data_IF_540265433748
#
_entry.id   IF_540265433748
#
_cell.length_a   1.000
_cell.length_b   1.000
_cell.length_c   1.000
_cell.angle_alpha   90.00
_cell.angle_beta   90.00
_cell.angle_gamma   90.00
#
_symmetry.space_group_name_H-M   'P 1'
#
loop_
_entity.id
_entity.type
_entity.pdbx_description
1 polymer ?
#
# COMPACT_ATOMS: atom_id res chain seq x y z
N UNK A 1 -7.45 30.14 17.06
CA UNK A 1 -8.45 29.22 17.35
C UNK A 1 -8.44 27.76 16.83
N UNK A 2 -8.56 27.55 18.31
CA UNK A 2 -8.43 25.59 18.18
C UNK A 2 -9.74 24.85 17.92
N UNK A 3 -9.40 23.87 16.80
CA UNK A 3 -10.69 22.91 16.27
C UNK A 3 -10.20 22.07 16.82
N UNK A 4 -11.34 21.15 17.57
CA UNK A 4 -11.23 19.80 18.15
C UNK A 4 -12.62 19.24 18.14
N UNK A 5 -12.00 18.31 17.26
CA UNK A 5 -13.28 17.20 17.01
C UNK A 5 -12.92 15.81 17.36
N UNK A 6 -13.79 15.14 17.83
CA UNK A 6 -14.21 13.41 18.59
C UNK A 6 -15.06 12.30 17.99
N UNK A 7 -14.34 11.65 18.30
CA UNK A 7 -15.07 10.67 17.70
C UNK A 7 -14.90 8.93 17.52
N UNK A 8 -15.10 7.90 16.77
CA UNK A 8 -14.81 6.36 17.20
C UNK A 8 -13.69 5.92 16.19
N UNK A 9 -13.00 5.08 15.87
CA UNK A 9 -12.63 4.31 14.99
C UNK A 9 -13.39 3.23 14.51
N UNK A 10 -13.82 3.66 12.95
CA UNK A 10 -15.00 3.03 12.26
C UNK A 10 -14.09 1.53 11.80
N UNK A 11 -12.88 1.77 11.19
CA UNK A 11 -12.69 0.76 10.50
C UNK A 11 -10.53 1.18 10.34
N UNK A 12 -9.91 0.18 10.78
CA UNK A 12 -8.55 -0.19 10.10
C UNK A 12 -8.35 -1.09 9.21
N UNK A 13 -7.70 0.29 8.00
CA UNK A 13 -7.26 -0.71 6.67
C UNK A 13 -6.74 -0.08 5.83
N UNK A 14 -5.88 -1.09 4.88
CA UNK A 14 -5.07 0.04 3.52
C UNK A 14 -6.38 1.34 2.95
N UNK A 15 -5.45 2.33 2.90
CA UNK A 15 -5.84 3.21 1.72
C UNK A 15 -5.20 3.78 0.81
N UNK A 16 -5.13 4.16 -0.65
CA UNK A 16 -4.50 4.90 -1.15
C UNK A 16 -4.36 6.39 -0.12
N UNK A 17 -2.82 6.65 -0.51
CA UNK A 17 -2.35 7.93 -0.07
C UNK A 17 -1.51 8.58 -1.07
N UNK A 18 -1.98 8.26 -2.68
CA UNK A 18 -2.33 9.38 -3.83
C UNK A 18 -1.14 8.27 -4.78
N UNK A 19 -0.82 8.25 -5.59
CA UNK A 19 0.00 7.41 -6.58
C UNK A 19 0.06 6.04 -6.29
N UNK A 20 -0.68 5.40 -5.90
CA UNK A 20 -1.14 4.26 -6.09
C UNK A 20 -0.25 3.32 -4.62
N UNK A 21 0.29 4.15 -3.95
CA UNK A 21 1.06 4.11 -2.42
C UNK A 21 -0.39 3.38 -1.04
N UNK A 22 -0.82 2.48 -1.11
CA UNK A 22 -1.59 1.86 -0.07
C UNK A 22 -1.16 1.44 1.37
N UNK A 23 -1.20 2.58 1.96
CA UNK A 23 -0.65 2.46 3.21
C UNK A 23 -2.06 2.05 4.57
N UNK A 24 -1.50 1.36 5.46
CA UNK A 24 -2.65 1.60 6.79
C UNK A 24 -3.06 2.71 7.11
N UNK A 25 -4.31 2.98 7.40
CA UNK A 25 -4.83 4.32 7.50
C UNK A 25 -6.30 3.46 8.83
N UNK A 26 -6.38 4.74 9.88
CA UNK A 26 -7.67 4.41 10.73
C UNK A 26 -8.84 5.36 10.31
N UNK A 27 -10.02 4.96 9.91
CA UNK A 27 -11.15 5.46 9.79
C UNK A 27 -11.86 6.09 11.09
N UNK A 28 -12.34 7.09 11.19
CA UNK A 28 -13.09 8.11 12.27
C UNK A 28 -14.29 8.06 11.82
N UNK A 29 -15.08 8.22 12.36
CA UNK A 29 -16.49 9.36 12.65
C UNK A 29 -16.50 10.74 12.62
N UNK A 30 -14.92 11.19 13.23
CA UNK A 30 -14.86 12.70 13.64
C UNK A 30 -14.72 13.29 12.36
N UNK A 31 -15.64 14.65 12.02
CA UNK A 31 -15.11 15.62 11.26
C UNK A 31 -14.05 15.69 10.95
N UNK A 32 -13.61 15.97 9.71
CA UNK A 32 -11.83 16.89 9.34
C UNK A 32 -12.47 17.59 8.45
N UNK A 33 -12.04 18.87 8.91
CA UNK A 33 -12.68 19.90 8.41
C UNK A 33 -11.33 20.40 7.73
N UNK A 34 -11.31 21.23 6.92
CA UNK A 34 -10.15 22.00 6.09
C UNK A 34 -10.17 23.23 7.13
N UNK A 35 -8.34 22.77 7.90
CA UNK A 35 -7.34 23.31 8.62
C UNK A 35 -6.89 22.17 9.41
N UNK A 36 -8.01 20.52 9.57
CA UNK A 36 -7.66 19.76 11.17
C UNK A 36 -6.62 18.66 10.15
N UNK A 37 -6.43 19.10 8.95
CA UNK A 37 -5.14 18.00 8.36
C UNK A 37 -3.78 18.45 9.07
N UNK A 38 -3.14 17.37 8.96
CA UNK A 38 -2.07 17.87 9.91
C UNK A 38 -1.55 17.82 11.24
N UNK A 39 -2.97 18.04 11.88
CA UNK A 39 -3.14 18.36 13.45
C UNK A 39 -3.01 16.32 13.88
N UNK A 40 -2.13 16.20 14.89
CA UNK A 40 -2.44 15.37 15.89
C UNK A 40 -3.93 14.71 16.27
N UNK A 41 -3.52 13.56 16.37
CA UNK A 41 -4.85 12.50 16.80
C UNK A 41 -4.70 11.79 18.18
N UNK A 42 -5.49 11.88 19.15
CA UNK A 42 -5.50 11.61 20.51
C UNK A 42 -6.13 10.76 20.75
N UNK A 43 -5.42 9.62 21.91
CA UNK A 43 -6.17 8.86 22.75
C UNK A 43 -5.37 8.84 23.99
N UNK A 44 -6.11 8.95 24.88
CA UNK A 44 -5.84 9.06 26.45
C UNK A 44 -4.37 9.63 26.28
N UNK A 45 -4.47 10.95 26.04
CA UNK A 45 -3.47 11.81 26.22
C UNK A 45 -1.75 11.43 25.46
N UNK A 46 -1.95 10.55 24.60
CA UNK A 46 -0.85 9.82 23.60
C UNK A 46 -1.66 10.10 22.22
N UNK A 47 -0.22 10.86 21.46
CA UNK A 47 -0.56 11.11 19.91
C UNK A 47 -0.64 9.49 19.90
N UNK A 48 -1.95 9.24 18.62
CA UNK A 48 -1.81 7.95 18.15
C UNK A 48 -1.81 7.80 16.51
N UNK A 49 -1.70 9.20 15.83
CA UNK A 49 -1.50 9.55 14.35
C UNK A 49 -1.68 11.09 13.63
N UNK A 50 -1.85 10.93 12.58
CA UNK A 50 -2.20 12.46 12.24
C UNK A 50 -3.39 12.51 11.36
N UNK A 51 -4.47 13.73 11.62
CA UNK A 51 -5.57 14.19 10.64
C UNK A 51 -5.08 13.90 8.91
N UNK A 52 -5.79 13.59 8.23
CA UNK A 52 -5.38 13.76 6.91
C UNK A 52 -6.22 13.88 6.09
N UNK A 53 -7.49 13.41 5.69
CA UNK A 53 -7.99 13.74 5.23
C UNK A 53 -9.64 13.27 5.36
N UNK A 54 -10.76 14.06 4.93
CA UNK A 54 -12.19 13.68 4.42
C UNK A 54 -12.54 12.94 3.51
N UNK A 55 -13.57 12.05 3.28
CA UNK A 55 -13.84 12.05 1.48
C UNK A 55 -14.70 13.15 1.25
N UNK A 56 -14.39 13.78 0.18
CA UNK A 56 -15.03 14.64 -0.68
C UNK A 56 -16.51 13.87 -0.80
N UNK A 57 -17.57 14.77 -0.26
CA UNK A 57 -19.24 14.31 -0.23
C UNK A 57 -19.66 13.15 0.16
N UNK A 58 -18.58 12.36 1.65
CA UNK A 58 -19.13 12.08 2.83
C UNK A 58 -19.27 13.11 4.03
N UNK A 59 -20.29 12.69 4.49
CA UNK A 59 -20.26 13.12 5.61
C UNK A 59 -19.98 12.40 6.80
N UNK A 60 -18.79 12.87 8.42
CA UNK A 60 -18.58 11.95 9.06
C UNK A 60 -17.69 11.32 8.57
N UNK A 61 -17.20 11.09 7.87
CA UNK A 61 -15.79 10.22 7.66
C UNK A 61 -14.29 10.89 7.34
N UNK A 62 -13.45 10.36 8.23
CA UNK A 62 -12.25 11.19 8.65
C UNK A 62 -10.94 9.89 8.31
N UNK A 63 -10.47 10.19 8.00
CA UNK A 63 -8.86 9.34 7.96
C UNK A 63 -7.81 9.69 8.81
N UNK A 64 -7.16 9.01 9.49
CA UNK A 64 -6.18 9.30 10.23
C UNK A 64 -4.58 7.85 9.80
N UNK A 65 -3.64 8.80 9.51
CA UNK A 65 -2.53 8.38 9.10
C UNK A 65 -2.01 7.42 10.67
N UNK A 66 -1.80 6.75 11.26
CA UNK A 66 -1.66 6.46 12.01
C UNK A 66 0.30 6.14 12.70
N UNK A 67 0.36 6.06 13.95
CA UNK A 67 2.25 5.86 14.44
C UNK A 67 2.97 4.91 13.41
N UNK A 68 2.84 3.96 13.34
CA UNK A 68 3.44 2.88 12.97
C UNK A 68 4.08 3.49 11.04
N UNK A 69 3.11 3.96 10.63
CA UNK A 69 3.26 4.43 9.23
C UNK A 69 4.24 5.59 9.41
N UNK A 70 3.91 6.31 10.36
CA UNK A 70 4.75 7.82 10.48
C UNK A 70 6.09 7.35 10.85
N UNK A 71 6.31 6.00 11.62
CA UNK A 71 7.43 5.92 12.14
C UNK A 71 8.18 5.44 11.30
N UNK A 72 7.57 4.12 10.85
CA UNK A 72 8.42 3.96 9.19
C UNK A 72 9.18 4.86 8.36
N UNK A 73 8.15 5.73 7.98
CA UNK A 73 8.67 7.06 7.02
C UNK A 73 9.61 7.90 7.72
N UNK A 74 9.61 8.10 9.37
CA UNK A 74 10.91 8.79 9.89
C UNK A 74 11.98 8.00 9.87
N UNK A 75 11.61 6.58 10.12
CA UNK A 75 13.13 6.30 10.20
C UNK A 75 14.04 5.63 8.55
N UNK A 76 12.61 5.51 7.57
CA UNK A 76 13.48 5.48 5.83
C UNK A 76 14.05 6.83 5.80
N UNK A 77 13.18 7.52 6.12
CA UNK A 77 13.93 9.12 5.64
C UNK A 77 15.20 9.33 6.91
N UNK A 78 15.31 9.00 7.94
CA UNK A 78 16.40 9.66 9.14
C UNK A 78 18.07 8.39 7.97
N UNK A 79 17.56 7.16 7.50
CA UNK A 79 18.43 6.35 7.08
C UNK A 79 18.57 6.70 5.33
N UNK A 80 17.67 7.70 4.60
CA UNK A 80 18.39 7.44 3.55
C UNK A 80 18.56 8.92 2.91
N UNK A 81 18.44 10.27 4.07
CA UNK A 81 18.25 11.27 4.04
C UNK A 81 17.46 11.84 2.67
N UNK A 82 18.70 12.89 1.87
CA UNK A 82 18.25 13.36 0.39
C UNK A 82 18.23 12.34 -0.31
N UNK A 83 18.57 11.07 -0.29
CA UNK A 83 18.40 9.71 -1.41
C UNK A 83 17.20 8.93 -0.94
N UNK A 84 16.40 9.99 -0.11
CA UNK A 84 14.88 9.21 0.35
C UNK A 84 13.82 8.95 -1.13
N UNK A 85 13.60 8.05 -1.76
CA UNK A 85 13.24 7.98 -3.12
C UNK A 85 11.37 7.72 -2.38
N UNK A 86 11.30 7.59 -1.61
CA UNK A 86 9.76 7.09 -0.66
C UNK A 86 9.80 5.25 -0.07
N UNK A 87 8.33 5.17 0.19
CA UNK A 87 8.27 3.77 0.66
C UNK A 87 8.36 2.72 -0.42
N UNK A 88 8.83 1.57 -0.03
CA UNK A 88 8.83 0.07 -0.89
C UNK A 88 7.03 0.67 -1.36
N UNK A 89 6.98 -0.40 -2.47
CA UNK A 89 5.84 -0.41 -3.46
C UNK A 89 5.79 -1.67 -3.60
N UNK A 90 4.37 -2.33 -4.50
CA UNK A 90 4.42 -3.61 -5.26
C UNK A 90 4.01 -3.63 -7.05
N UNK A 91 4.65 -3.86 -7.54
CA UNK A 91 4.85 -3.99 -9.22
C UNK A 91 3.79 -4.78 -9.50
N UNK A 92 2.57 -5.64 -8.85
CA UNK A 92 1.99 -6.57 -9.43
C UNK A 92 0.55 -5.93 -9.16
N UNK A 93 -0.27 -6.78 -9.80
CA UNK A 93 -1.97 -6.94 -9.91
C UNK A 93 -1.95 -7.72 -9.97
N UNK A 94 -3.42 -8.51 -8.91
CA UNK A 94 -3.81 -9.32 -8.35
C UNK A 94 -5.43 -9.29 -8.66
N UNK A 95 -6.18 -10.43 -8.23
CA UNK A 95 -7.19 -11.19 -8.69
C UNK A 95 -7.58 -12.11 -7.43
N UNK A 96 -9.10 -11.63 -6.48
CA UNK A 96 -9.63 -12.69 -5.85
C UNK A 96 -9.82 -13.93 -6.20
N UNK A 97 -9.39 -14.89 -5.26
CA UNK A 97 -9.25 -16.57 -5.84
C UNK A 97 -10.31 -17.23 -5.11
N UNK A 98 -11.92 -16.49 -4.83
CA UNK A 98 -12.73 -17.22 -4.10
C UNK A 98 -13.88 -17.78 -4.98
N UNK A 99 -13.79 -17.78 -6.52
CA UNK A 99 -14.45 -18.47 -7.56
C UNK A 99 -13.91 -20.09 -7.85
N UNK A 100 -15.27 -20.94 -7.53
CA UNK A 100 -14.95 -22.08 -7.32
C UNK A 100 -14.14 -22.91 -8.85
N UNK A 101 -14.53 -22.32 -9.60
CA UNK A 101 -13.93 -22.30 -11.33
C UNK A 101 -12.69 -21.97 -11.81
N UNK A 102 -12.57 -21.03 -11.24
CA UNK A 102 -11.09 -20.11 -11.40
C UNK A 102 -10.06 -20.58 -10.62
N UNK A 103 -10.83 -21.43 -9.08
CA UNK A 103 -9.73 -22.63 -8.00
C UNK A 103 -8.92 -23.55 -9.00
N UNK A 104 -10.05 -24.32 -9.72
CA UNK A 104 -10.32 -25.49 -10.71
C UNK A 104 -9.33 -25.18 -11.66
N UNK A 105 -9.18 -24.33 -11.97
CA UNK A 105 -8.81 -23.94 -13.30
C UNK A 105 -6.85 -23.55 -12.99
N UNK A 106 -6.80 -23.29 -12.08
CA UNK A 106 -5.81 -22.65 -11.09
C UNK A 106 -5.02 -24.27 -10.58
N UNK A 107 -5.63 -25.04 -10.65
CA UNK A 107 -5.35 -26.59 -10.18
C UNK A 107 -5.66 -25.84 -7.98
N UNK A 108 -6.20 -25.26 -8.05
CA UNK A 108 -5.61 -25.42 -5.93
C UNK A 108 -6.69 -26.41 -5.53
N UNK A 109 -6.07 -26.75 -4.70
CA UNK A 109 -6.87 -27.78 -3.65
C UNK A 109 -7.35 -27.02 -2.75
N UNK A 110 -8.41 -27.99 -2.14
CA UNK A 110 -9.37 -27.57 -0.77
C UNK A 110 -8.36 -26.40 0.22
N UNK A 111 -6.97 -27.27 0.75
CA UNK A 111 -6.50 -26.28 1.32
C UNK A 111 -5.75 -25.23 0.86
N UNK A 112 -5.26 -24.74 -0.28
CA UNK A 112 -4.77 -24.01 -0.92
C UNK A 112 -5.53 -22.50 -0.69
N UNK A 113 -4.77 -21.74 -0.68
CA UNK A 113 -5.91 -20.06 -0.07
C UNK A 113 -4.60 -19.51 -1.10
N UNK A 114 -4.97 -17.75 -1.80
CA UNK A 114 -4.74 -16.83 -1.82
C UNK A 114 -5.12 -16.19 -2.40
N UNK A 115 -4.44 -15.07 -3.57
CA UNK A 115 -4.35 -14.47 -4.92
C UNK A 115 -3.76 -14.72 -5.97
N UNK A 116 -4.94 -14.57 -7.09
CA UNK A 116 -4.21 -15.15 -8.69
C UNK A 116 -3.34 -13.48 -8.96
N UNK A 117 -2.33 -13.40 -9.49
CA UNK A 117 -1.47 -12.78 -10.31
C UNK A 117 -1.77 -12.64 -11.35
N UNK A 118 -2.17 -11.00 -12.00
CA UNK A 118 -2.65 -10.84 -13.24
C UNK A 118 -1.97 -9.80 -13.99
N UNK A 119 -0.88 -9.14 -13.26
CA UNK A 119 0.16 -8.71 -13.88
C UNK A 119 1.16 -8.41 -13.27
N UNK A 120 2.80 -8.11 -13.46
CA UNK A 120 3.84 -8.04 -13.08
C UNK A 120 4.49 -7.06 -14.42
N UNK A 121 4.84 -5.66 -13.46
CA UNK A 121 5.53 -4.54 -13.74
C UNK A 121 6.86 -5.11 -14.04
N UNK A 122 7.20 -4.73 -15.68
CA UNK A 122 8.40 -5.02 -15.86
C UNK A 122 9.54 -4.45 -15.34
N UNK A 123 9.15 -3.10 -14.79
CA UNK A 123 10.09 -2.29 -13.48
C UNK A 123 10.18 -2.05 -11.96
N UNK A 124 9.29 -3.72 -11.74
CA UNK A 124 8.48 -3.75 -10.32
C UNK A 124 9.98 -4.42 -9.89
N UNK A 125 10.10 -4.67 -8.32
CA UNK A 125 11.04 -5.72 -7.69
C UNK A 125 10.96 -6.94 -8.12
N UNK A 126 9.67 -7.36 -8.56
CA UNK A 126 9.26 -8.61 -8.61
C UNK A 126 9.20 -9.02 -10.04
N UNK A 127 10.02 -8.17 -10.35
CA UNK A 127 9.87 -8.69 -12.52
C UNK A 127 10.92 -9.76 -12.76
N UNK A 128 11.16 -11.11 -13.02
CA UNK A 128 11.71 -12.03 -13.50
C UNK A 128 11.88 -13.04 -12.12
N UNK A 129 10.81 -12.93 -11.02
CA UNK A 129 10.10 -13.75 -9.71
C UNK A 129 9.33 -14.51 -9.89
N UNK A 130 7.77 -13.16 -9.90
CA UNK A 130 6.56 -13.62 -9.63
C UNK A 130 5.89 -14.08 -11.59
N UNK A 131 5.29 -14.34 -11.76
CA UNK A 131 4.85 -14.39 -12.99
C UNK A 131 3.02 -14.48 -13.08
N UNK A 132 2.64 -13.85 -13.90
CA UNK A 132 1.24 -13.84 -13.98
C UNK A 132 0.61 -14.93 -14.46
N UNK A 133 -0.58 -15.43 -13.61
CA UNK A 133 -0.77 -16.84 -13.58
C UNK A 133 -0.33 -17.65 -11.91
N UNK A 134 0.36 -17.15 -11.56
CA UNK A 134 0.88 -17.47 -9.78
C UNK A 134 -0.54 -17.30 -9.12
N UNK A 135 -0.48 -18.26 -8.21
CA UNK A 135 -1.12 -17.80 -7.20
C UNK A 135 -0.32 -17.43 -5.84
N UNK A 136 -0.89 -16.20 -5.45
CA UNK A 136 0.57 -15.88 -4.66
C UNK A 136 -0.05 -15.93 -2.59
N UNK A 137 -0.13 -17.44 -2.16
CA UNK A 137 -0.14 -18.11 -0.81
C UNK A 137 0.30 -17.58 0.30
N UNK A 138 1.52 -16.94 0.47
CA UNK A 138 1.98 -15.96 1.89
C UNK A 138 2.88 -15.42 1.44
N UNK A 139 3.43 -14.40 2.73
CA UNK A 139 4.01 -13.61 2.45
C UNK A 139 5.05 -13.44 3.58
N UNK A 140 6.25 -13.54 3.92
CA UNK A 140 7.14 -14.05 4.76
C UNK A 140 6.17 -14.70 6.04
N UNK A 141 6.18 -16.09 6.15
CA UNK A 141 5.18 -16.83 6.11
C UNK A 141 3.57 -16.86 6.64
N UNK A 142 3.26 -15.38 6.23
CA UNK A 142 1.83 -15.22 6.63
C UNK A 142 1.09 -15.56 5.76
N UNK A 143 -0.23 -16.67 5.61
CA UNK A 143 -0.82 -17.09 4.72
C UNK A 143 -1.81 -16.28 4.26
N UNK A 144 -2.02 -15.55 3.12
CA UNK A 144 -3.06 -14.93 2.41
C UNK A 144 -4.94 -15.73 2.07
N UNK A 145 -6.03 -15.21 2.61
CA UNK A 145 -6.89 -16.06 2.48
C UNK A 145 -7.20 -15.46 1.17
N UNK A 146 -8.39 -16.18 0.29
CA UNK A 146 -8.74 -16.16 -0.80
C UNK A 146 -9.36 -14.51 -1.52
N UNK A 147 -9.74 -14.16 -0.05
CA UNK A 147 -10.81 -12.77 -0.81
C UNK A 147 -9.39 -11.32 -0.13
N UNK A 148 -8.04 -11.90 -0.11
CA UNK A 148 -6.65 -10.90 -0.20
C UNK A 148 -6.34 -10.60 0.84
N UNK A 149 -6.94 -10.97 2.05
CA UNK A 149 -6.49 -10.82 3.59
C UNK A 149 -6.02 -11.38 4.72
N UNK A 150 -5.29 -11.09 5.39
CA UNK A 150 -4.03 -12.05 6.13
C UNK A 150 -5.07 -11.39 8.00
N UNK A 151 -4.67 -12.17 8.85
CA UNK A 151 -5.13 -11.61 10.28
C UNK A 151 -3.94 -10.87 10.91
N UNK A 152 -4.69 -9.34 11.65
CA UNK A 152 -4.28 -7.82 11.79
C UNK A 152 -3.39 -8.49 13.19
N UNK A 153 -2.45 -8.25 13.38
CA UNK A 153 -1.83 -8.66 14.51
C UNK A 153 -1.30 -7.47 15.48
N UNK A 154 -2.00 -6.43 15.01
CA UNK A 154 -1.75 -5.28 15.95
C UNK A 154 -3.21 -5.06 16.23
N UNK A 155 -4.25 -5.95 16.65
CA UNK A 155 -5.72 -5.81 17.16
C UNK A 155 -5.66 -6.28 18.36
N UNK A 156 -5.77 -6.20 19.28
CA UNK A 156 -6.82 -6.97 20.72
C UNK A 156 -7.58 -7.98 20.48
N UNK A 157 -8.40 -7.92 18.97
CA UNK A 157 -9.25 -9.12 18.33
C UNK A 157 -8.73 -9.70 17.99
N UNK A 158 -8.95 -11.14 17.68
CA UNK A 158 -7.94 -11.98 17.18
C UNK A 158 -8.36 -11.81 15.90
N UNK A 159 -9.69 -11.70 15.63
CA UNK A 159 -10.73 -12.11 14.34
C UNK A 159 -10.44 -11.12 12.77
N UNK A 160 -9.85 -9.65 13.54
CA UNK A 160 -9.61 -8.94 12.59
C UNK A 160 -8.58 -9.09 11.61
N UNK A 161 -8.93 -9.07 10.51
CA UNK A 161 -8.33 -9.05 8.88
C UNK A 161 -7.90 -7.39 8.18
N UNK A 162 -7.05 -7.71 7.63
CA UNK A 162 -6.72 -6.67 6.63
C UNK A 162 -6.12 -7.10 5.53
N UNK A 163 -6.04 -6.23 4.71
CA UNK A 163 -5.02 -6.37 3.27
C UNK A 163 -4.14 -7.09 3.49
N UNK A 164 -3.13 -8.09 2.56
CA UNK A 164 -2.46 -8.88 2.52
C UNK A 164 -1.26 -7.43 2.25
N UNK A 165 -1.51 -6.68 1.45
CA UNK A 165 -0.76 -5.69 0.84
C UNK A 165 0.21 -5.10 2.49
N UNK A 166 -0.07 -5.03 3.40
CA UNK A 166 0.53 -4.41 4.84
C UNK A 166 1.51 -5.12 4.92
N UNK A 167 1.97 -6.16 4.35
CA UNK A 167 3.30 -6.92 4.49
C UNK A 167 4.59 -6.47 4.07
N UNK A 168 3.77 -5.81 2.78
CA UNK A 168 4.76 -5.18 1.94
C UNK A 168 5.50 -3.72 2.63
N UNK A 169 4.29 -3.21 2.78
CA UNK A 169 4.15 -1.65 2.97
C UNK A 169 5.15 -1.05 3.99
N UNK A 170 5.56 -2.25 5.04
CA UNK A 170 6.56 -2.16 6.20
C UNK A 170 7.71 -2.32 5.75
N UNK A 171 8.11 -2.97 5.03
CA UNK A 171 9.53 -3.09 4.36
C UNK A 171 10.57 -1.94 4.14
N UNK A 172 11.77 -2.09 4.92
CA UNK A 172 12.61 -1.70 3.87
C UNK A 172 13.05 -1.83 2.34
N UNK A 173 13.83 -0.60 1.63
CA UNK A 173 14.50 -0.98 0.47
C UNK A 173 15.52 -2.35 0.55
N UNK A 174 15.42 -3.35 -0.01
CA UNK A 174 16.87 -3.89 -0.12
C UNK A 174 16.34 -4.97 0.92
N UNK A 175 15.17 -4.76 1.78
CA UNK A 175 14.97 -6.23 2.60
C UNK A 175 14.07 -7.42 1.80
N UNK A 176 15.05 -8.80 2.01
CA UNK A 176 14.17 -10.03 1.67
C UNK A 176 12.70 -9.92 1.66
N UNK A 177 11.97 -10.08 0.73
CA UNK A 177 10.33 -10.38 1.00
C UNK A 177 10.34 -12.56 0.21
N UNK A 178 9.61 -12.94 1.32
CA UNK A 178 9.67 -14.46 1.00
C UNK A 178 8.17 -14.54 0.35
N UNK A 179 8.29 -15.47 -0.73
CA UNK A 179 6.66 -16.11 -1.44
C UNK A 179 6.52 -17.25 -0.98
N UNK A 180 5.43 -17.50 -0.62
CA UNK A 180 5.03 -19.02 -1.25
C UNK A 180 3.93 -18.94 -2.12
N UNK A 181 4.22 -19.34 -3.66
CA UNK A 181 3.05 -19.43 -4.53
C UNK A 181 2.84 -21.16 -5.12
N UNK A 182 1.36 -20.74 -5.66
CA UNK A 182 1.05 -22.16 -6.48
C UNK A 182 1.21 -21.41 -8.11
N UNK A 183 2.54 -22.03 -8.77
CA UNK A 183 2.89 -22.09 -10.49
C UNK A 183 2.31 -23.42 -10.62
N UNK A 184 1.16 -23.76 -11.57
CA UNK A 184 0.79 -24.37 -12.75
C UNK A 184 0.25 -25.87 -11.42
N UNK A 185 -0.08 -25.54 -10.72
CA UNK A 185 -0.81 -26.74 -9.51
C UNK A 185 0.81 -27.14 -8.88
N UNK A 186 2.23 -26.48 -8.90
CA UNK A 186 2.93 -26.95 -8.01
C UNK A 186 3.14 -25.83 -6.72
N UNK A 187 3.80 -25.86 -5.82
CA UNK A 187 3.80 -25.22 -4.60
C UNK A 187 5.32 -24.76 -5.08
N UNK A 188 5.90 -23.78 -4.99
CA UNK A 188 7.50 -22.91 -5.01
C UNK A 188 7.37 -22.04 -3.70
N UNK A 189 8.45 -21.69 -3.56
CA UNK A 189 8.75 -20.87 -2.65
C UNK A 189 9.88 -19.93 -3.01
N UNK A 190 9.59 -18.24 -3.35
CA UNK A 190 10.89 -17.57 -4.55
C UNK A 190 10.49 -16.70 -2.98
N UNK A 191 11.61 -15.75 -3.77
CA UNK A 191 12.12 -14.51 -3.13
C UNK A 191 12.99 -13.46 -3.98
N UNK A 192 12.85 -11.94 -3.36
CA UNK A 192 13.13 -10.81 -3.97
C UNK A 192 13.24 -9.98 -3.04
N UNK A 193 14.26 -8.68 -3.37
CA UNK A 193 14.58 -7.79 -2.58
C UNK A 193 13.69 -6.79 -2.71
N UNK A 194 12.62 -6.20 -1.48
CA UNK A 194 12.02 -5.11 -1.56
C UNK A 194 12.58 -3.49 -2.14
N UNK A 195 11.50 -3.25 -2.92
CA UNK A 195 12.11 -2.28 -3.68
C UNK A 195 10.70 -1.09 -4.26
N UNK A 196 10.69 -0.09 -5.26
CA UNK A 196 10.10 0.65 -5.35
C UNK A 196 9.78 -0.10 -7.32
N UNK A 197 8.79 0.47 -7.60
CA UNK A 197 8.32 0.47 -8.64
C UNK A 197 8.59 1.40 -9.44
N UNK A 198 9.79 1.74 -10.27
CA UNK A 198 9.92 2.75 -10.86
C UNK A 198 8.67 2.77 -12.29
N UNK A 199 8.24 4.15 -12.36
CA UNK A 199 7.01 4.92 -13.66
C UNK A 199 8.00 5.02 -14.86
N UNK A 200 7.64 4.36 -16.01
CA UNK A 200 8.39 4.79 -17.22
C UNK A 200 8.47 6.21 -17.30
N UNK A 201 7.28 6.77 -17.22
CA UNK A 201 7.40 8.80 -16.84
C UNK A 201 7.61 8.75 -15.67
N UNK A 202 8.16 9.49 -15.39
CA UNK A 202 8.58 10.57 -14.48
C UNK A 202 7.34 11.63 -13.76
N UNK A 203 6.53 11.31 -12.68
CA UNK A 203 5.64 11.62 -11.99
C UNK A 203 5.65 13.04 -11.14
N UNK A 204 5.21 14.58 -11.55
CA UNK A 204 4.89 15.12 -11.03
C UNK A 204 4.17 15.87 -9.97
N UNK A 205 4.75 15.86 -9.27
CA UNK A 205 3.31 16.28 -7.97
C UNK A 205 3.02 17.73 -7.87
N UNK A 206 4.14 18.55 -8.55
CA UNK A 206 3.61 20.16 -8.76
C UNK A 206 4.20 21.01 -7.42
N UNK A 207 4.35 20.45 -6.51
CA UNK A 207 5.11 21.00 -5.56
C UNK A 207 6.81 20.47 -5.24
N UNK A 208 7.11 19.80 -5.49
CA UNK A 208 8.46 19.19 -5.73
C UNK A 208 9.39 20.01 -6.74
N UNK A 209 9.17 20.04 -7.93
CA UNK A 209 9.96 20.88 -8.60
C UNK A 209 8.58 21.35 -9.95
N UNK A 210 9.25 22.21 -10.44
CA UNK A 210 9.13 22.72 -11.97
C UNK A 210 9.25 22.24 -13.18
N UNK A 211 8.79 21.85 -13.53
CA UNK A 211 8.69 21.43 -15.27
C UNK A 211 10.04 21.93 -16.40
N UNK A 212 10.68 21.35 -16.35
CA UNK A 212 11.37 22.27 -17.87
C UNK A 212 10.82 22.18 -18.91
N UNK A 213 11.06 22.98 -19.68
CA UNK A 213 10.31 23.31 -21.12
C UNK A 213 11.40 23.90 -21.79
N UNK A 214 11.41 23.78 -23.33
CA UNK A 214 12.08 24.70 -24.25
C UNK A 214 11.09 25.16 -25.46
N UNK A 215 11.10 26.29 -25.72
CA UNK A 215 10.26 27.05 -27.21
C UNK A 215 10.83 27.30 -28.27
N UNK A 216 10.22 26.64 -29.53
CA UNK A 216 11.24 26.63 -30.50
C UNK A 216 9.60 27.08 -31.86
N UNK A 217 10.03 28.02 -31.84
CA UNK A 217 9.14 27.92 -33.39
C UNK A 217 7.76 28.92 -32.88
N UNK A 218 7.76 29.09 -31.56
CA UNK A 218 6.42 29.22 -31.20
C UNK A 218 5.42 27.84 -30.77
N UNK A 219 6.33 26.90 -30.59
CA UNK A 219 5.77 25.73 -29.63
C UNK A 219 6.72 25.43 -28.34
N UNK A 220 5.86 24.86 -27.55
CA UNK A 220 6.39 25.18 -26.16
C UNK A 220 6.19 23.27 -25.81
N UNK A 221 7.39 22.79 -25.67
CA UNK A 221 8.00 21.05 -25.36
C UNK A 221 8.25 21.54 -23.99
N UNK A 222 7.53 19.79 -23.30
CA UNK A 222 7.80 19.64 -21.97
C UNK A 222 7.82 18.21 -22.02
N UNK A 223 8.79 17.71 -20.81
CA UNK A 223 8.89 15.80 -21.11
C UNK A 223 8.01 15.60 -20.53
N UNK A 224 7.35 14.66 -21.35
CA UNK A 224 6.67 13.50 -20.92
C UNK A 224 6.44 13.40 -19.14
N UNK A 225 5.45 13.70 -18.39
CA UNK A 225 5.24 13.07 -17.10
C UNK A 225 3.81 12.89 -17.09
N UNK A 226 3.15 12.63 -15.50
CA UNK A 226 2.27 11.85 -15.45
C UNK A 226 1.99 13.00 -14.13
#
# INVERSE_FOLDING_TARGET
NISVTKGVVSRVDLRDYGHGSFLLTIQIDAAINPGNSGGPAFKNDKVVGVARAHLKNAQNIGYIIPLPVIQHFIATFDKYGEHFQGLCGIGFRYQYAENDWLRAKLKMQQQHTGVLITLVSKTGPENGVLQVGDVLMSVDDVKIADDGTIPYRGSTWSEERISFLHQFNHKDRGETIRLEILREGEIANIEYQAGMVSALVPSMHGFDCWPSYFVVGGLVFVPLTT
#
